data_IF_372457122587
#
_entry.id   IF_372457122587
#
_cell.length_a   1.000
_cell.length_b   1.000
_cell.length_c   1.000
_cell.angle_alpha   90.00
_cell.angle_beta   90.00
_cell.angle_gamma   90.00
#
_symmetry.space_group_name_H-M   'P 1'
#
loop_
_entity.id
_entity.type
_entity.pdbx_description
1 polymer ?
#
# COMPACT_ATOMS: atom_id res chain seq x y z
N UNK A 1 -24.71 5.01 5.49
CA UNK A 1 -26.70 5.10 5.20
C UNK A 1 -26.99 6.41 6.20
N UNK A 2 -28.25 7.03 6.41
CA UNK A 2 -27.77 8.22 7.33
C UNK A 2 -28.77 7.54 8.50
N UNK A 3 -29.56 6.31 8.14
CA UNK A 3 -29.99 5.21 9.02
C UNK A 3 -28.91 4.62 10.33
N UNK A 4 -28.13 4.29 9.61
CA UNK A 4 -26.71 3.59 10.94
C UNK A 4 -25.88 4.58 11.38
N UNK A 5 -25.83 5.94 10.84
CA UNK A 5 -25.65 7.28 11.48
C UNK A 5 -26.67 7.63 13.01
N UNK A 6 -27.98 7.27 12.08
CA UNK A 6 -29.11 7.95 13.48
C UNK A 6 -29.12 6.57 14.79
N UNK A 7 -28.55 5.42 14.10
CA UNK A 7 -28.71 4.53 15.13
C UNK A 7 -27.54 5.15 15.99
N UNK A 8 -26.16 4.92 15.39
CA UNK A 8 -24.98 5.69 16.40
C UNK A 8 -25.12 6.32 17.28
N UNK A 9 -25.85 7.59 16.45
CA UNK A 9 -25.97 9.09 17.63
C UNK A 9 -27.26 8.09 18.95
N UNK A 10 -27.64 7.75 19.04
CA UNK A 10 -28.76 7.43 19.86
C UNK A 10 -28.09 6.79 20.61
N UNK A 11 -27.76 5.57 20.47
CA UNK A 11 -26.57 4.52 21.05
C UNK A 11 -25.63 5.30 21.98
N UNK A 12 -25.01 6.43 21.14
CA UNK A 12 -23.54 6.89 21.90
C UNK A 12 -24.06 8.07 22.81
N UNK A 13 -25.58 8.72 22.71
CA UNK A 13 -26.35 9.26 23.54
C UNK A 13 -26.47 8.57 25.13
N UNK A 14 -27.00 7.44 24.62
CA UNK A 14 -27.30 6.74 25.90
C UNK A 14 -26.03 5.87 26.86
N UNK A 15 -25.39 5.81 25.93
CA UNK A 15 -24.05 5.67 26.61
C UNK A 15 -23.75 7.12 27.42
N UNK A 16 -23.38 7.65 26.69
CA UNK A 16 -22.70 9.34 27.33
C UNK A 16 -23.24 10.05 28.33
N UNK A 17 -25.20 9.81 28.23
CA UNK A 17 -25.64 9.77 29.64
C UNK A 17 -25.78 9.16 30.62
N UNK A 18 -25.26 7.76 30.25
CA UNK A 18 -25.18 6.54 31.84
C UNK A 18 -23.77 7.08 32.06
N UNK A 19 -22.99 7.20 31.44
CA UNK A 19 -21.92 7.32 31.86
C UNK A 19 -20.90 8.94 32.61
N UNK A 20 -21.84 9.88 32.25
CA UNK A 20 -21.79 11.30 32.27
C UNK A 20 -20.88 11.64 34.31
N UNK A 21 -21.44 11.39 34.61
CA UNK A 21 -20.43 11.40 36.06
C UNK A 21 -19.28 11.20 35.90
N UNK A 22 -18.99 9.77 35.61
CA UNK A 22 -17.90 9.00 35.64
C UNK A 22 -16.97 9.46 34.64
N UNK A 23 -17.35 9.92 33.52
CA UNK A 23 -16.69 10.60 33.07
C UNK A 23 -15.93 11.49 32.62
N UNK A 24 -17.02 12.78 33.64
CA UNK A 24 -16.81 14.31 34.34
C UNK A 24 -15.43 13.82 35.44
N UNK A 25 -15.50 13.47 36.16
CA UNK A 25 -14.60 12.78 37.62
C UNK A 25 -12.95 12.31 36.89
N UNK A 26 -13.36 11.56 35.51
CA UNK A 26 -12.38 11.19 35.12
C UNK A 26 -11.01 12.38 34.21
N UNK A 27 -12.44 13.16 34.08
CA UNK A 27 -11.38 14.27 33.41
C UNK A 27 -11.23 15.21 33.82
N UNK A 28 -11.91 15.74 35.03
CA UNK A 28 -11.38 16.22 35.93
C UNK A 28 -10.04 15.85 36.65
N UNK A 29 -9.96 14.15 37.01
CA UNK A 29 -8.50 14.34 37.34
C UNK A 29 -7.31 14.48 36.59
N UNK A 30 -7.67 14.35 35.13
CA UNK A 30 -6.34 14.10 34.17
C UNK A 30 -6.43 15.50 33.67
N UNK A 31 -7.50 16.55 33.79
CA UNK A 31 -7.48 18.33 33.48
C UNK A 31 -5.74 18.92 33.26
N UNK A 32 -5.42 18.51 34.58
CA UNK A 32 -3.93 19.68 34.77
C UNK A 32 -3.02 18.80 33.84
N UNK A 33 -2.62 17.38 34.38
CA UNK A 33 -1.43 16.65 33.34
C UNK A 33 -1.83 16.94 31.63
N UNK A 34 -3.16 16.81 31.30
CA UNK A 34 -3.93 17.00 29.79
C UNK A 34 -2.74 18.06 29.19
N UNK A 35 -3.41 19.63 30.07
CA UNK A 35 -2.93 20.59 29.85
C UNK A 35 -1.73 21.36 29.70
N UNK A 36 -0.63 20.65 30.84
CA UNK A 36 0.64 20.62 30.74
C UNK A 36 1.46 20.03 29.66
N UNK A 37 1.03 18.77 29.63
CA UNK A 37 1.38 17.61 28.65
C UNK A 37 1.45 18.79 27.06
N UNK A 38 -0.34 19.02 26.54
CA UNK A 38 -0.21 19.91 25.59
C UNK A 38 0.42 20.64 24.94
N UNK A 39 0.74 21.94 26.55
CA UNK A 39 1.42 23.00 26.12
C UNK A 39 3.31 22.66 25.93
N UNK A 40 3.78 21.44 26.32
CA UNK A 40 5.27 20.93 26.20
C UNK A 40 5.23 20.56 24.83
N UNK A 41 3.83 19.90 24.27
CA UNK A 41 4.08 19.62 23.17
C UNK A 41 4.02 20.34 22.16
N UNK A 42 3.23 21.54 22.21
CA UNK A 42 3.07 22.87 21.60
C UNK A 42 4.51 23.40 21.33
N UNK A 43 5.35 23.54 22.44
CA UNK A 43 6.53 24.03 22.37
C UNK A 43 7.97 23.32 21.51
N UNK A 44 7.15 22.07 21.11
CA UNK A 44 8.11 21.36 19.98
C UNK A 44 7.81 21.51 18.35
N UNK A 45 6.98 22.29 18.39
CA UNK A 45 6.79 22.55 16.88
C UNK A 45 7.49 23.70 16.49
N UNK A 46 7.66 24.24 15.05
CA UNK A 46 8.23 25.26 14.50
C UNK A 46 7.68 26.36 14.86
N UNK A 47 8.64 27.78 15.23
CA UNK A 47 8.16 28.95 15.89
C UNK A 47 7.48 29.57 14.81
N UNK A 48 7.13 29.39 13.73
CA UNK A 48 6.10 29.87 12.94
C UNK A 48 4.73 29.10 12.67
N UNK A 49 4.74 27.99 13.36
CA UNK A 49 3.45 27.15 13.65
C UNK A 49 2.72 27.36 15.20
N UNK A 50 3.98 27.83 16.10
CA UNK A 50 3.30 28.02 17.73
C UNK A 50 2.20 29.00 18.19
N UNK A 51 2.03 30.21 17.42
CA UNK A 51 1.44 31.27 16.95
C UNK A 51 -0.10 30.66 16.62
N UNK A 52 -0.33 30.18 15.45
CA UNK A 52 -1.25 29.19 15.35
C UNK A 52 -1.95 28.52 16.68
N UNK A 53 -1.73 27.84 17.24
CA UNK A 53 -1.71 26.78 18.12
C UNK A 53 -2.83 27.64 20.00
N UNK A 54 -1.68 28.41 19.96
CA UNK A 54 -2.55 29.91 20.89
C UNK A 54 -3.45 30.40 20.38
N UNK A 55 -3.55 30.86 19.09
CA UNK A 55 -5.07 31.56 18.32
C UNK A 55 -6.46 30.93 18.36
N UNK A 56 -7.26 31.65 19.04
CA UNK A 56 -8.38 31.49 19.11
C UNK A 56 -9.13 30.51 17.43
N UNK A 57 -9.78 29.14 17.31
CA UNK A 57 -10.30 28.80 16.31
C UNK A 57 -10.99 29.63 14.92
N UNK A 58 -11.50 31.02 15.73
CA UNK A 58 -12.40 31.71 14.82
C UNK A 58 -11.50 33.65 14.36
N UNK A 59 -10.29 33.04 14.98
CA UNK A 59 -9.63 33.79 14.40
C UNK A 59 -8.53 33.45 13.61
N UNK A 60 -8.28 32.35 13.34
CA UNK A 60 -7.34 31.67 12.16
C UNK A 60 -7.93 31.77 10.49
N UNK A 61 -7.23 32.10 9.65
CA UNK A 61 -6.83 31.51 8.32
C UNK A 61 -6.78 30.35 8.59
N UNK A 62 -7.58 30.13 7.19
CA UNK A 62 -7.78 28.92 6.54
C UNK A 62 -6.89 27.86 6.98
N UNK A 63 -5.15 28.43 6.42
CA UNK A 63 -4.57 27.54 6.54
C UNK A 63 -3.98 28.07 8.34
N UNK A 64 -3.80 28.86 8.84
CA UNK A 64 -3.60 28.46 10.04
C UNK A 64 -4.37 27.51 10.74
N UNK A 65 -5.79 27.19 10.38
CA UNK A 65 -6.90 26.08 10.84
C UNK A 65 -6.25 24.99 10.71
N UNK A 66 -5.89 25.17 9.35
CA UNK A 66 -4.96 23.15 8.75
C UNK A 66 -4.12 22.90 9.67
N UNK A 67 -2.95 24.04 9.47
CA UNK A 67 -1.49 23.64 10.44
C UNK A 67 -2.03 23.39 11.56
N UNK A 68 -3.10 24.34 12.84
CA UNK A 68 -3.14 24.09 13.74
C UNK A 68 -4.04 22.05 14.22
N UNK A 69 -5.40 22.09 13.29
CA UNK A 69 -5.61 21.18 12.98
C UNK A 69 -4.71 19.66 13.36
N UNK A 70 -3.72 19.68 12.36
CA UNK A 70 -2.48 18.57 12.16
C UNK A 70 -1.61 18.36 12.96
N UNK A 71 -1.36 19.55 14.15
CA UNK A 71 -0.40 19.76 14.98
C UNK A 71 -1.79 19.42 16.01
N UNK A 72 -2.51 19.70 16.55
CA UNK A 72 -3.66 18.76 17.27
C UNK A 72 -3.65 17.41 17.29
N UNK A 73 -3.79 16.94 16.11
CA UNK A 73 -3.84 15.74 15.55
C UNK A 73 -2.59 15.03 16.54
N UNK A 74 -1.48 15.18 16.67
CA UNK A 74 -0.26 14.75 16.38
C UNK A 74 -0.25 14.75 17.95
N UNK A 75 -0.65 16.18 18.75
CA UNK A 75 -0.59 16.13 20.15
C UNK A 75 -1.66 15.67 21.03
N UNK A 76 -2.46 15.31 20.54
CA UNK A 76 -3.93 14.33 20.98
C UNK A 76 -3.47 12.75 20.63
N UNK A 77 -2.17 12.75 19.81
CA UNK A 77 -1.86 10.84 19.57
C UNK A 77 -1.06 10.86 20.63
N UNK A 78 -0.06 11.63 21.30
CA UNK A 78 0.95 11.63 22.27
C UNK A 78 -0.09 11.77 23.54
N UNK A 79 -1.42 12.90 24.10
CA UNK A 79 -1.72 12.52 24.81
C UNK A 79 -2.68 11.42 25.07
N UNK A 80 -2.83 10.58 24.53
CA UNK A 80 -3.72 9.35 24.26
C UNK A 80 -2.92 8.05 25.02
N UNK A 81 -1.17 8.29 24.57
CA UNK A 81 0.13 7.12 25.20
C UNK A 81 0.06 7.51 26.63
N UNK A 82 -0.69 8.15 26.72
CA UNK A 82 0.14 8.66 28.67
C UNK A 82 -0.48 7.29 28.98
N UNK A 83 0.22 6.66 29.93
CA UNK A 83 -0.16 5.26 31.14
C UNK A 83 -0.59 6.76 32.22
N UNK A 84 -2.09 7.05 32.56
CA UNK A 84 -2.38 7.35 33.50
C UNK A 84 -2.66 6.83 34.99
N UNK A 85 -2.17 5.20 34.85
CA UNK A 85 -2.12 4.63 36.20
C UNK A 85 -0.40 4.72 36.95
N UNK A 86 0.65 5.24 36.30
CA UNK A 86 1.94 5.59 36.33
C UNK A 86 1.62 6.66 36.46
N UNK A 87 0.47 7.40 36.47
CA UNK A 87 0.48 9.12 36.50
C UNK A 87 -0.24 9.69 37.82
N UNK A 88 -0.56 8.58 38.86
CA UNK A 88 -1.66 9.30 39.92
C UNK A 88 -0.87 7.97 40.95
N UNK A 89 -0.86 8.75 42.28
CA UNK A 89 -0.46 8.02 43.64
C UNK A 89 -1.39 7.74 44.70
N UNK A 90 -0.87 7.18 45.56
CA UNK A 90 -1.84 6.99 46.50
C UNK A 90 -3.33 7.22 46.26
N UNK A 91 -4.23 7.70 46.85
CA UNK A 91 -5.89 7.79 47.00
C UNK A 91 -6.32 7.85 45.72
N UNK A 92 -5.59 8.94 45.06
CA UNK A 92 -6.36 8.97 43.99
C UNK A 92 -5.81 8.34 42.34
N UNK A 93 -4.42 7.07 42.81
CA UNK A 93 -4.72 6.01 41.78
C UNK A 93 -5.95 5.18 42.11
N UNK A 94 -6.39 4.94 43.59
CA UNK A 94 -7.68 4.08 44.05
C UNK A 94 -8.75 4.92 43.40
N UNK A 95 -8.66 5.85 43.59
CA UNK A 95 -10.16 6.38 42.92
C UNK A 95 -10.09 6.25 41.13
N UNK A 96 -8.91 6.86 40.58
CA UNK A 96 -8.63 5.69 39.54
C UNK A 96 -9.31 5.06 38.72
N UNK A 97 -8.45 3.75 39.13
CA UNK A 97 -8.80 2.73 39.30
C UNK A 97 -10.25 2.21 39.04
N UNK A 98 -11.23 2.75 40.49
CA UNK A 98 -12.60 2.41 40.89
C UNK A 98 -13.24 3.20 39.52
N UNK A 99 -12.95 4.32 38.98
CA UNK A 99 -13.88 4.89 38.28
C UNK A 99 -13.48 4.37 36.79
N UNK A 100 -12.67 3.46 36.91
CA UNK A 100 -11.63 3.22 35.17
C UNK A 100 -12.94 1.91 34.81
N UNK A 101 -12.64 1.22 36.60
CA UNK A 101 -13.61 -0.02 36.25
C UNK A 101 -15.14 -0.12 35.90
N UNK A 102 -15.67 1.12 36.90
CA UNK A 102 -17.09 1.16 36.80
C UNK A 102 -17.29 1.77 35.52
N UNK A 103 -16.11 2.23 34.52
CA UNK A 103 -16.67 2.64 33.22
C UNK A 103 -16.73 1.71 32.65
N UNK A 104 -15.68 0.43 32.45
CA UNK A 104 -15.94 -0.58 32.04
C UNK A 104 -17.03 -1.17 31.84
N UNK A 105 -18.02 -1.11 32.79
CA UNK A 105 -19.30 -1.58 33.35
C UNK A 105 -20.40 -1.44 31.96
N UNK A 106 -19.77 -0.19 31.43
CA UNK A 106 -20.64 0.26 30.41
C UNK A 106 -20.25 -0.23 29.12
N UNK A 107 -19.67 -0.64 29.15
CA UNK A 107 -18.56 -1.33 27.63
C UNK A 107 -19.65 -1.98 26.70
N UNK A 108 -20.51 -2.37 27.16
CA UNK A 108 -21.93 -3.19 25.88
C UNK A 108 -22.78 -1.94 25.54
N UNK A 109 -22.68 -0.73 26.33
CA UNK A 109 -23.70 -0.10 25.77
C UNK A 109 -22.92 0.98 24.97
N UNK A 110 -21.63 1.13 24.77
CA UNK A 110 -21.09 1.92 23.75
C UNK A 110 -20.89 1.17 22.36
N UNK A 111 -21.23 2.08 21.80
CA UNK A 111 -21.35 1.74 20.13
C UNK A 111 -20.34 1.60 19.45
N UNK A 112 -19.91 1.31 18.49
CA UNK A 112 -18.23 0.79 18.18
C UNK A 112 -18.19 2.57 16.87
N UNK A 113 -17.02 2.98 16.83
CA UNK A 113 -17.15 4.02 15.82
C UNK A 113 -17.61 3.93 14.78
N UNK A 114 -17.97 4.54 14.10
CA UNK A 114 -18.09 4.80 12.92
C UNK A 114 -16.97 4.95 11.77
N UNK A 115 -16.85 3.96 10.78
CA UNK A 115 -16.29 4.17 9.95
C UNK A 115 -15.97 5.36 9.30
N UNK A 116 -15.37 6.59 9.73
CA UNK A 116 -14.43 7.86 8.79
C UNK A 116 -13.69 7.97 7.59
N UNK A 117 -13.94 8.36 6.46
CA UNK A 117 -13.29 8.71 5.87
C UNK A 117 -12.78 10.01 5.57
N UNK A 118 -11.45 10.18 5.95
CA UNK A 118 -10.66 11.74 5.49
C UNK A 118 -11.43 12.46 4.23
N UNK A 119 -12.03 13.28 3.99
CA UNK A 119 -12.33 13.97 2.89
C UNK A 119 -11.77 15.77 3.17
N UNK A 120 -11.69 16.22 1.70
CA UNK A 120 -11.19 17.47 1.56
C UNK A 120 -12.51 18.56 1.06
N UNK A 121 -12.93 19.30 1.92
CA UNK A 121 -13.86 20.03 1.69
C UNK A 121 -13.22 21.52 0.85
N UNK A 122 -14.31 22.17 0.46
CA UNK A 122 -13.53 23.87 0.18
C UNK A 122 -13.86 24.61 1.41
N UNK A 123 -13.18 25.51 1.79
CA UNK A 123 -13.09 26.56 2.97
C UNK A 123 -14.24 27.47 2.70
N UNK A 124 -15.45 27.94 1.24
CA UNK A 124 -16.21 28.18 1.27
C UNK A 124 -16.73 28.06 -0.03
N UNK A 125 -17.75 28.89 -0.48
CA UNK A 125 -18.64 28.79 -1.85
C UNK A 125 -17.45 29.53 -2.94
N UNK A 126 -17.54 30.68 -2.37
CA UNK A 126 -16.43 31.35 -3.00
C UNK A 126 -14.46 31.17 -2.28
N UNK A 127 -13.76 31.09 -3.28
CA UNK A 127 -12.42 30.41 -3.37
C UNK A 127 -12.06 31.62 -3.32
N UNK A 128 -10.90 32.11 -2.40
CA UNK A 128 -9.40 33.21 -2.02
C UNK A 128 -9.04 33.31 -3.44
N UNK A 129 -8.57 34.60 -4.19
CA UNK A 129 -8.28 34.60 -5.08
C UNK A 129 -6.41 33.74 -5.17
N UNK A 130 -6.60 33.26 -6.81
CA UNK A 130 -5.32 32.60 -6.52
C UNK A 130 -4.70 33.48 -7.82
N UNK A 131 -2.97 33.95 -7.01
CA UNK A 131 -1.72 34.45 -7.71
C UNK A 131 -0.65 33.73 -8.14
N UNK A 132 -0.04 34.00 -9.23
CA UNK A 132 1.29 33.35 -9.36
C UNK A 132 1.91 33.50 -8.83
N UNK A 133 2.61 32.14 -7.95
CA UNK A 133 3.57 32.52 -6.88
C UNK A 133 4.82 33.73 -7.13
N UNK A 134 5.08 35.17 -6.27
CA UNK A 134 6.07 35.90 -6.33
C UNK A 134 5.10 36.94 -7.40
N UNK A 135 4.37 36.96 -8.09
CA UNK A 135 3.28 38.00 -8.90
C UNK A 135 2.07 38.31 -8.31
N UNK A 136 1.58 39.42 -8.55
CA UNK A 136 0.32 40.15 -8.24
C UNK A 136 -0.21 39.74 -9.04
N UNK A 137 0.08 38.94 -10.22
CA UNK A 137 -1.10 38.60 -10.96
C UNK A 137 -2.32 37.50 -11.16
N UNK A 138 -3.38 37.55 -11.16
CA UNK A 138 -4.80 36.77 -10.79
C UNK A 138 -4.98 36.10 -11.59
N UNK A 139 -4.74 34.50 -10.99
CA UNK A 139 -4.72 33.69 -12.19
C UNK A 139 -6.57 33.16 -11.95
N UNK A 140 -7.37 32.84 -12.95
CA UNK A 140 -8.87 32.17 -13.08
C UNK A 140 -8.52 30.57 -13.22
N UNK A 141 -9.21 29.71 -12.13
CA UNK A 141 -9.29 28.36 -11.95
C UNK A 141 -9.36 28.15 -13.42
N UNK A 142 -9.10 26.82 -14.34
CA UNK A 142 -9.12 26.25 -15.72
C UNK A 142 -8.48 25.20 -15.84
N UNK A 143 -8.62 24.68 -16.57
CA UNK A 143 -8.48 23.24 -17.44
C UNK A 143 -7.28 24.00 -18.68
N UNK A 144 -6.42 22.82 -18.64
CA UNK A 144 -4.89 22.80 -19.87
C UNK A 144 -6.17 23.34 -21.58
N UNK A 145 -5.98 24.28 -21.91
CA UNK A 145 -7.04 24.70 -22.67
C UNK A 145 -6.29 24.28 -24.43
N UNK A 146 -5.27 23.07 -24.54
CA UNK A 146 -4.70 22.53 -25.19
C UNK A 146 -5.44 21.06 -25.96
N UNK A 147 -5.63 21.07 -24.59
CA UNK A 147 -6.55 19.70 -24.63
C UNK A 147 -8.01 19.56 -24.29
N UNK A 148 -9.02 20.50 -23.89
CA UNK A 148 -9.96 21.63 -23.83
C UNK A 148 -10.34 22.45 -24.46
N UNK A 149 -10.15 22.60 -25.52
CA UNK A 149 -10.80 24.08 -25.95
C UNK A 149 -12.11 24.69 -25.93
N UNK A 150 -13.02 23.78 -25.31
CA UNK A 150 -14.30 23.97 -25.02
C UNK A 150 -14.71 24.91 -24.18
N UNK A 151 -13.71 25.37 -22.97
CA UNK A 151 -13.78 26.28 -21.18
C UNK A 151 -14.85 25.45 -20.56
N UNK A 152 -14.26 24.22 -20.22
CA UNK A 152 -14.78 23.84 -19.57
C UNK A 152 -15.48 24.13 -17.94
N UNK A 153 -16.32 25.16 -17.87
CA UNK A 153 -17.49 25.59 -16.88
C UNK A 153 -17.57 25.05 -15.71
N UNK A 154 -16.80 26.07 -14.79
CA UNK A 154 -16.69 25.75 -13.49
C UNK A 154 -17.88 25.83 -12.73
N UNK A 155 -19.44 24.81 -12.58
CA UNK A 155 -20.23 25.08 -12.39
C UNK A 155 -20.56 25.58 -11.05
N UNK A 156 -20.96 26.60 -10.15
CA UNK A 156 -21.34 26.66 -8.91
C UNK A 156 -22.86 26.26 -8.73
N UNK A 157 -22.86 25.03 -8.08
CA UNK A 157 -24.60 25.04 -7.50
C UNK A 157 -25.03 25.75 -6.51
N UNK A 158 -25.91 27.05 -7.01
CA UNK A 158 -26.21 27.44 -6.00
C UNK A 158 -26.59 27.29 -4.79
N UNK A 159 -25.74 27.35 -3.30
CA UNK A 159 -26.28 27.15 -2.33
C UNK A 159 -25.92 26.22 -1.85
N UNK A 160 -24.90 25.77 -2.78
CA UNK A 160 -23.98 24.24 -1.91
C UNK A 160 -22.98 24.91 -1.53
N UNK A 161 -22.33 24.61 -0.41
CA UNK A 161 -21.34 24.87 0.45
C UNK A 161 -19.54 24.86 -0.08
N UNK A 162 -19.41 24.54 -1.72
CA UNK A 162 -18.42 24.10 -2.29
C UNK A 162 -18.41 25.11 -3.91
N UNK A 163 -17.05 25.05 -4.40
CA UNK A 163 -16.98 26.03 -5.25
C UNK A 163 -17.10 25.17 -6.93
N UNK A 164 -17.22 24.07 -6.82
CA UNK A 164 -17.48 23.27 -7.70
C UNK A 164 -16.12 22.90 -8.81
N UNK A 165 -15.43 22.77 -8.09
CA UNK A 165 -13.95 23.20 -9.29
C UNK A 165 -13.77 21.64 -9.20
N UNK A 166 -14.00 20.56 -8.01
CA UNK A 166 -12.95 19.46 -8.04
C UNK A 166 -14.21 18.65 -8.52
N UNK A 167 -15.48 18.59 -8.79
CA UNK A 167 -16.55 18.24 -9.27
C UNK A 167 -15.61 18.93 -11.35
N UNK A 168 -15.83 19.99 -11.81
CA UNK A 168 -15.62 19.84 -12.70
C UNK A 168 -14.38 19.23 -13.41
N UNK A 169 -13.40 19.56 -12.50
CA UNK A 169 -12.23 18.53 -12.68
C UNK A 169 -12.39 17.18 -13.08
N UNK A 170 -13.31 16.58 -11.80
CA UNK A 170 -13.72 14.60 -12.12
C UNK A 170 -14.37 14.67 -13.39
N UNK A 171 -15.39 15.62 -13.76
CA UNK A 171 -15.96 15.36 -15.09
C UNK A 171 -15.19 15.76 -16.46
N UNK A 172 -14.33 16.49 -16.36
CA UNK A 172 -13.13 16.39 -17.02
C UNK A 172 -12.26 15.22 -17.63
N UNK A 173 -11.79 14.89 -16.35
CA UNK A 173 -10.92 13.32 -16.27
C UNK A 173 -11.26 12.30 -16.88
N UNK A 174 -13.08 12.63 -16.80
CA UNK A 174 -13.27 11.28 -17.05
C UNK A 174 -14.73 11.49 -18.47
N UNK A 175 -14.21 12.77 -19.42
CA UNK A 175 -14.95 12.94 -20.47
C UNK A 175 -13.76 11.89 -21.06
N UNK A 176 -15.09 11.48 -22.30
CA UNK A 176 -14.52 10.54 -23.31
C UNK A 176 -13.41 11.09 -24.54
N UNK A 177 -14.22 12.31 -24.62
CA UNK A 177 -13.03 13.35 -25.46
C UNK A 177 -11.47 13.61 -24.33
N UNK A 178 -11.31 13.57 -23.59
CA UNK A 178 -9.83 13.55 -22.54
C UNK A 178 -9.17 12.63 -23.67
N UNK A 179 -7.87 13.00 -23.72
CA UNK A 179 -6.96 12.11 -24.51
C UNK A 179 -6.25 11.42 -23.93
N UNK A 180 -6.23 11.69 -22.72
CA UNK A 180 -4.97 11.12 -21.91
C UNK A 180 -5.66 9.93 -20.76
N UNK A 181 -6.34 10.47 -20.16
CA UNK A 181 -6.94 9.76 -19.16
C UNK A 181 -7.12 8.21 -19.24
N UNK A 182 -7.76 7.72 -20.23
CA UNK A 182 -7.77 6.46 -20.93
C UNK A 182 -6.37 5.67 -21.47
N UNK A 183 -5.46 6.22 -22.14
CA UNK A 183 -4.16 6.12 -22.40
C UNK A 183 -3.45 6.03 -21.26
N UNK A 184 -3.33 6.90 -20.36
CA UNK A 184 -2.15 6.58 -19.16
C UNK A 184 -3.15 5.97 -18.41
N UNK A 185 -3.95 5.18 -17.99
CA UNK A 185 -4.93 4.01 -17.36
C UNK A 185 -4.63 2.59 -17.91
N UNK A 186 -4.47 2.33 -19.70
CA UNK A 186 -3.98 1.26 -19.79
C UNK A 186 -2.78 1.00 -20.25
N UNK A 187 -2.25 1.73 -20.09
CA UNK A 187 -0.44 1.98 -20.04
C UNK A 187 -0.09 1.39 -19.36
N UNK A 188 -0.87 2.03 -17.51
CA UNK A 188 -0.20 1.43 -16.40
C UNK A 188 -0.56 -0.05 -16.03
N UNK A 189 -1.83 -0.19 -17.05
CA UNK A 189 -2.36 -1.70 -16.58
C UNK A 189 -1.44 -2.87 -17.30
N UNK A 190 -0.94 -2.26 -18.66
CA UNK A 190 0.08 -2.62 -19.67
C UNK A 190 1.40 -3.18 -18.95
N UNK A 191 1.61 -1.98 -18.17
CA UNK A 191 3.39 -1.93 -17.65
C UNK A 191 2.83 -2.99 -16.05
N UNK A 192 1.68 -3.19 -15.76
CA UNK A 192 1.36 -4.43 -14.33
C UNK A 192 1.96 -5.34 -14.83
N UNK A 193 1.61 -5.85 -16.44
CA UNK A 193 1.75 -6.84 -16.78
C UNK A 193 2.95 -7.44 -17.83
N UNK A 194 3.25 -6.61 -18.28
CA UNK A 194 4.66 -6.82 -19.11
C UNK A 194 5.91 -6.61 -18.92
N UNK A 195 5.69 -5.83 -17.33
CA UNK A 195 7.05 -5.11 -16.61
C UNK A 195 7.41 -3.55 -17.18
N UNK A 196 7.27 -3.42 -18.38
CA UNK A 196 7.39 -1.86 -19.04
C UNK A 196 5.61 -1.58 -19.61
N UNK A 197 5.62 -0.06 -20.04
CA UNK A 197 4.87 0.62 -20.59
C UNK A 197 4.60 0.81 -22.01
N UNK A 198 3.47 0.47 -23.14
CA UNK A 198 3.81 0.85 -24.35
C UNK A 198 4.09 2.18 -24.57
N UNK A 199 4.06 3.29 -23.46
CA UNK A 199 4.66 4.31 -23.19
C UNK A 199 5.56 4.14 -21.94
N UNK A 200 6.75 4.26 -22.02
CA UNK A 200 8.08 4.07 -21.03
C UNK A 200 8.07 5.02 -20.26
N UNK A 201 7.63 6.29 -20.20
CA UNK A 201 7.70 6.83 -19.33
C UNK A 201 5.83 7.13 -18.85
N UNK A 202 5.71 6.58 -17.74
CA UNK A 202 4.08 6.41 -17.68
C UNK A 202 3.56 7.60 -16.53
N UNK A 203 4.70 8.37 -16.80
CA UNK A 203 4.25 9.87 -15.76
C UNK A 203 4.23 11.14 -16.43
N UNK A 204 4.90 11.10 -17.97
CA UNK A 204 4.85 11.59 -19.00
C UNK A 204 4.35 11.35 -20.49
N UNK A 205 3.38 11.52 -20.48
CA UNK A 205 3.14 11.20 -22.13
C UNK A 205 3.07 12.69 -23.42
N UNK A 206 3.81 13.82 -22.33
CA UNK A 206 4.17 15.12 -23.28
C UNK A 206 5.18 15.03 -23.83
N UNK A 207 5.80 15.88 -24.54
CA UNK A 207 6.79 15.78 -25.51
C UNK A 207 8.21 15.85 -25.08
N UNK A 208 8.48 15.64 -23.83
CA UNK A 208 9.41 15.16 -23.08
C UNK A 208 9.37 13.36 -22.69
N UNK A 209 8.56 13.28 -23.12
CA UNK A 209 8.11 11.95 -22.79
C UNK A 209 8.46 10.64 -23.83
N UNK A 210 8.91 9.51 -23.62
CA UNK A 210 8.78 8.72 -24.43
C UNK A 210 8.06 8.12 -25.49
N UNK A 211 7.86 8.30 -26.97
CA UNK A 211 6.62 7.95 -28.06
C UNK A 211 6.20 6.40 -27.68
N UNK A 212 4.97 5.91 -27.79
CA UNK A 212 4.48 4.93 -27.76
C UNK A 212 5.09 3.86 -28.66
N UNK A 213 5.39 2.24 -27.87
CA UNK A 213 6.10 1.32 -28.82
C UNK A 213 5.17 0.88 -30.29
N UNK A 214 3.46 1.06 -29.86
CA UNK A 214 2.81 0.19 -30.13
C UNK A 214 1.20 1.57 -30.27
N UNK A 215 1.58 2.41 -30.85
CA UNK A 215 0.59 3.67 -31.01
C UNK A 215 -0.50 3.18 -31.05
N UNK A 216 -1.23 2.62 -32.16
CA UNK A 216 -2.44 1.70 -32.45
C UNK A 216 -2.90 0.71 -31.40
N UNK A 217 -2.23 -0.25 -30.56
CA UNK A 217 -2.59 -0.72 -29.35
C UNK A 217 -2.92 0.27 -28.37
N UNK A 218 -2.41 0.97 -28.35
CA UNK A 218 -2.61 1.82 -27.25
C UNK A 218 -3.58 2.77 -27.49
N UNK A 219 -4.07 2.97 -28.78
CA UNK A 219 -4.94 3.62 -28.69
C UNK A 219 -6.63 2.69 -28.30
N UNK A 220 -6.36 1.75 -29.08
CA UNK A 220 -7.65 0.50 -29.06
C UNK A 220 -7.69 0.20 -27.65
N UNK A 221 -7.31 -0.04 -27.10
CA UNK A 221 -6.79 -0.18 -25.30
C UNK A 221 -7.73 0.70 -24.70
N UNK A 222 -7.16 2.07 -25.15
CA UNK A 222 -7.60 3.12 -24.54
C UNK A 222 -9.57 3.16 -25.12
N UNK A 223 -9.50 2.65 -26.31
CA UNK A 223 -10.96 2.84 -27.40
C UNK A 223 -11.53 1.99 -25.71
N UNK A 224 -11.76 0.91 -25.92
CA UNK A 224 -11.77 -0.71 -25.34
C UNK A 224 -12.19 -0.57 -23.64
N UNK A 225 -11.51 0.33 -23.05
CA UNK A 225 -11.45 1.07 -21.60
C UNK A 225 -13.53 1.84 -21.80
N UNK A 226 -13.33 2.83 -22.68
CA UNK A 226 -14.07 3.85 -22.50
C UNK A 226 -15.20 3.28 -23.12
N UNK A 227 -15.45 2.63 -24.12
CA UNK A 227 -16.76 1.73 -24.30
C UNK A 227 -17.19 1.10 -23.98
N UNK A 228 -16.48 0.60 -22.99
CA UNK A 228 -16.54 -0.51 -21.99
C UNK A 228 -17.14 -0.15 -20.28
N UNK A 229 -17.48 1.44 -20.34
CA UNK A 229 -17.93 1.90 -19.21
C UNK A 229 -16.95 1.91 -18.27
N UNK A 230 -15.83 1.83 -18.13
CA UNK A 230 -14.14 1.95 -17.64
C UNK A 230 -14.40 1.24 -16.43
N UNK A 231 -14.34 -0.16 -17.61
CA UNK A 231 -14.43 -1.63 -17.14
C UNK A 231 -12.86 -2.06 -16.80
N UNK A 232 -12.14 -2.09 -16.31
CA UNK A 232 -10.79 -2.17 -15.82
C UNK A 232 -10.76 -3.61 -16.11
N UNK A 233 -11.92 -5.04 -15.71
CA UNK A 233 -12.04 -6.40 -15.78
C UNK A 233 -11.96 -6.92 -17.32
N UNK A 234 -12.56 -5.39 -17.91
CA UNK A 234 -12.81 -5.82 -19.32
C UNK A 234 -11.24 -5.75 -20.18
N UNK A 235 -10.32 -4.72 -19.62
CA UNK A 235 -9.03 -4.82 -20.07
C UNK A 235 -8.31 -5.85 -20.04
N UNK A 236 -8.29 -6.28 -18.80
CA UNK A 236 -7.67 -7.49 -18.12
C UNK A 236 -7.68 -8.54 -18.98
N UNK A 237 -9.15 -9.21 -19.46
CA UNK A 237 -9.48 -10.07 -19.83
C UNK A 237 -8.76 -10.24 -21.45
N UNK A 238 -8.83 -8.85 -22.31
CA UNK A 238 -8.58 -8.58 -23.31
C UNK A 238 -6.52 -9.53 -23.53
N UNK A 239 -5.84 -8.74 -21.98
CA UNK A 239 -4.89 -9.26 -22.34
C UNK A 239 -4.50 -10.34 -21.61
N UNK A 240 -4.99 -10.97 -20.58
CA UNK A 240 -4.56 -12.42 -20.35
C UNK A 240 -4.88 -13.62 -21.48
N UNK A 241 -6.16 -13.19 -22.33
CA UNK A 241 -6.68 -13.98 -23.52
C UNK A 241 -5.73 -13.83 -24.38
N UNK A 242 -4.69 -12.59 -24.87
CA UNK A 242 -3.88 -12.66 -25.64
C UNK A 242 -2.39 -13.39 -26.01
N UNK A 243 -2.64 -13.84 -27.11
CA UNK A 243 -0.72 -14.88 -27.61
C UNK A 243 0.07 -14.28 -26.73
N UNK A 244 0.21 -13.06 -27.14
CA UNK A 244 1.65 -11.94 -26.26
C UNK A 244 1.57 -12.28 -24.98
N UNK A 245 0.45 -11.99 -24.16
CA UNK A 245 0.78 -12.50 -22.51
C UNK A 245 1.31 -14.25 -22.07
N UNK A 246 0.61 -14.91 -23.14
CA UNK A 246 0.49 -16.46 -23.36
C UNK A 246 2.01 -16.77 -23.48
N UNK A 247 2.23 -16.10 -24.29
CA UNK A 247 3.71 -16.94 -25.16
C UNK A 247 5.13 -17.11 -23.76
N UNK A 248 6.02 -17.87 -24.04
CA UNK A 248 7.41 -18.16 -23.35
C UNK A 248 8.02 -17.18 -23.11
N UNK A 249 8.75 -16.96 -22.07
CA UNK A 249 9.88 -16.46 -22.13
C UNK A 249 11.33 -17.07 -23.01
N UNK A 250 11.18 -18.70 -23.16
CA UNK A 250 12.09 -19.30 -24.36
C UNK A 250 11.88 -19.64 -25.45
N UNK A 251 12.48 -18.89 -26.32
CA UNK A 251 12.28 -18.49 -27.92
C UNK A 251 13.11 -19.61 -28.60
N UNK A 252 12.89 -20.34 -29.83
CA UNK A 252 14.20 -21.11 -30.23
C UNK A 252 14.76 -20.36 -31.21
N UNK A 253 13.95 -19.59 -31.15
CA UNK A 253 14.90 -18.15 -32.52
C UNK A 253 15.73 -17.13 -31.84
N UNK A 254 16.02 -17.05 -30.38
CA UNK A 254 16.25 -16.11 -29.63
C UNK A 254 17.49 -14.87 -30.09
N UNK A 255 18.61 -16.40 -30.74
CA UNK A 255 19.57 -15.18 -31.29
C UNK A 255 19.45 -14.69 -32.15
N UNK A 256 18.44 -15.19 -33.46
CA UNK A 256 18.19 -14.16 -34.23
C UNK A 256 17.05 -13.13 -34.05
N UNK A 257 16.17 -12.85 -33.13
CA UNK A 257 15.43 -12.25 -32.13
C UNK A 257 16.38 -10.71 -31.88
N UNK A 258 17.46 -11.16 -30.58
CA UNK A 258 17.89 -10.77 -30.27
C UNK A 258 18.73 -9.56 -31.55
N UNK A 259 19.07 -10.26 -32.28
CA UNK A 259 19.96 -9.33 -33.28
C UNK A 259 19.32 -8.53 -34.24
N UNK A 260 17.72 -8.08 -33.98
CA UNK A 260 16.85 -7.35 -34.50
C UNK A 260 16.18 -6.17 -33.70
N UNK A 261 16.23 -7.00 -32.21
CA UNK A 261 15.34 -6.17 -31.33
C UNK A 261 15.42 -7.13 -30.09
N UNK A 262 17.04 -6.43 -29.49
CA UNK A 262 17.40 -6.47 -28.42
C UNK A 262 16.88 -6.24 -27.38
N UNK A 263 16.21 -5.25 -26.96
CA UNK A 263 15.31 -5.15 -25.79
C UNK A 263 13.85 -5.37 -25.28
N UNK A 264 13.73 -6.81 -26.63
CA UNK A 264 12.55 -6.81 -26.84
C UNK A 264 11.35 -5.79 -26.74
N UNK A 265 11.11 -4.86 -27.44
CA UNK A 265 10.45 -3.82 -27.82
C UNK A 265 9.30 -4.54 -28.43
N UNK A 266 9.11 -5.26 -29.33
CA UNK A 266 8.21 -6.29 -30.03
C UNK A 266 7.71 -7.15 -29.42
N UNK A 267 8.26 -7.61 -28.11
CA UNK A 267 7.47 -8.59 -27.16
C UNK A 267 7.15 -9.90 -27.91
N UNK A 268 8.66 -10.03 -28.99
CA UNK A 268 8.76 -11.58 -29.45
C UNK A 268 9.19 -12.49 -27.99
N UNK A 269 9.04 -12.39 -26.90
CA UNK A 269 9.20 -13.47 -26.14
C UNK A 269 8.51 -12.60 -24.80
N UNK A 270 8.31 -13.38 -23.71
CA UNK A 270 7.31 -13.05 -22.39
C UNK A 270 9.03 -12.74 -21.45
N UNK A 271 8.72 -11.04 -21.08
CA UNK A 271 9.48 -10.93 -20.23
C UNK A 271 9.99 -11.00 -19.16
N UNK A 272 11.02 -11.67 -18.65
CA UNK A 272 11.48 -12.32 -17.18
C UNK A 272 11.84 -10.92 -16.71
N UNK A 273 10.81 -11.23 -15.36
CA UNK A 273 10.67 -9.97 -14.26
C UNK A 273 11.04 -10.60 -12.82
N UNK A 274 12.05 -9.77 -11.70
CA UNK A 274 11.67 -9.92 -10.64
C UNK A 274 10.34 -9.81 -9.90
N UNK A 275 9.99 -10.32 -9.02
CA UNK A 275 8.99 -10.48 -7.94
C UNK A 275 9.46 -8.93 -7.37
N UNK A 276 7.84 -8.14 -6.97
CA UNK A 276 8.29 -6.73 -5.98
C UNK A 276 8.44 -7.35 -4.56
N UNK A 277 9.08 -6.49 -3.55
CA UNK A 277 9.53 -6.09 -2.59
C UNK A 277 8.07 -6.72 -1.71
N UNK A 278 7.16 -6.48 -1.69
CA UNK A 278 5.56 -7.13 -0.99
C UNK A 278 5.32 -8.56 -1.38
N UNK A 279 5.89 -8.73 -2.95
CA UNK A 279 5.16 -10.16 -3.50
C UNK A 279 6.31 -11.16 -2.85
N UNK A 280 7.85 -10.62 -3.19
CA UNK A 280 8.86 -11.84 -2.19
C UNK A 280 8.14 -11.94 -0.71
N UNK A 281 8.06 -10.95 0.14
CA UNK A 281 7.63 -11.16 1.48
C UNK A 281 6.31 -11.80 1.42
N UNK A 282 5.20 -11.86 0.84
CA UNK A 282 4.19 -12.44 0.65
C UNK A 282 4.09 -14.14 0.25
N UNK A 283 4.81 -14.14 -0.92
CA UNK A 283 5.49 -15.60 -1.04
C UNK A 283 6.34 -16.68 -0.66
N UNK A 284 6.94 -15.67 0.39
CA UNK A 284 8.09 -16.77 1.44
C UNK A 284 6.82 -17.05 2.52
N UNK A 285 5.37 -15.94 2.70
CA UNK A 285 4.78 -16.38 4.19
C UNK A 285 3.97 -17.70 3.45
N UNK A 286 3.98 -17.22 2.31
CA UNK A 286 2.75 -18.70 1.45
C UNK A 286 3.40 -19.65 1.30
N UNK A 287 4.82 -19.88 0.88
CA UNK A 287 5.47 -21.01 0.89
C UNK A 287 5.24 -21.87 2.23
N UNK A 288 5.78 -20.63 3.38
CA UNK A 288 6.00 -21.47 4.77
C UNK A 288 4.50 -21.53 5.18
N UNK A 289 3.10 -21.61 4.49
CA UNK A 289 1.69 -22.05 4.83
C UNK A 289 1.50 -20.93 5.61
N UNK A 290 2.09 -19.83 6.44
CA UNK A 290 1.98 -18.87 7.42
C UNK A 290 1.04 -17.81 6.82
N UNK A 291 0.93 -17.31 5.68
CA UNK A 291 0.27 -16.32 5.12
C UNK A 291 -1.57 -16.38 5.29
N UNK A 292 -1.75 -15.34 6.46
CA UNK A 292 -3.22 -14.84 6.57
C UNK A 292 -3.20 -14.32 5.78
N UNK A 293 -4.62 -14.51 4.99
CA UNK A 293 -5.47 -14.06 3.54
C UNK A 293 -6.56 -13.47 3.64
N UNK A 294 -6.45 -12.97 4.97
CA UNK A 294 -8.36 -12.12 5.36
C UNK A 294 -7.51 -11.04 4.79
N UNK A 295 -9.17 -10.54 4.55
CA UNK A 295 -9.04 -9.13 3.72
C UNK A 295 -9.42 -8.53 4.87
N UNK A 296 -8.77 -6.90 4.17
CA UNK A 296 -9.94 -6.10 5.29
C UNK A 296 -9.20 -5.52 6.70
N UNK A 297 -9.50 -4.60 7.48
CA UNK A 297 -9.12 -4.23 8.90
C UNK A 297 -8.23 -3.41 9.65
N UNK A 298 -7.62 -3.08 9.80
CA UNK A 298 -6.56 -2.44 10.49
C UNK A 298 -5.22 -2.82 9.69
N UNK A 299 -4.56 -1.76 9.97
CA UNK A 299 -2.64 -2.11 9.49
C UNK A 299 -2.01 -2.98 10.52
N UNK A 300 -1.23 -3.67 10.39
CA UNK A 300 -0.65 -4.41 11.34
C UNK A 300 0.67 -4.15 11.01
N UNK A 301 1.46 -4.34 12.10
CA UNK A 301 3.37 -4.53 12.13
C UNK A 301 3.49 -5.66 11.22
N UNK A 302 5.18 -5.56 10.73
CA UNK A 302 5.84 -6.20 9.71
C UNK A 302 5.94 -7.42 10.31
N UNK A 303 5.69 -8.10 11.48
CA UNK A 303 6.54 -8.63 11.86
C UNK A 303 4.90 -9.71 11.88
N UNK A 304 3.85 -9.61 11.56
CA UNK A 304 2.41 -10.34 11.56
C UNK A 304 2.49 -11.07 10.22
N UNK A 305 1.93 -12.06 9.74
CA UNK A 305 1.88 -12.57 8.96
C UNK A 305 0.90 -12.72 7.77
N UNK A 306 0.04 -11.42 7.94
CA UNK A 306 -0.40 -10.78 6.76
C UNK A 306 0.02 -10.58 5.45
N UNK A 307 -0.69 -10.15 4.29
CA UNK A 307 0.02 -9.71 3.20
C UNK A 307 0.37 -8.20 3.32
N UNK A 308 1.53 -7.67 2.56
CA UNK A 308 1.82 -6.65 2.46
C UNK A 308 1.43 -6.04 2.22
N UNK A 309 -0.03 -5.61 1.51
CA UNK A 309 -0.97 -4.52 1.41
C UNK A 309 -1.61 -3.98 3.08
N UNK A 310 -1.39 -4.77 4.00
CA UNK A 310 -2.10 -4.42 5.10
C UNK A 310 -0.99 -3.95 6.11
N UNK A 311 0.25 -4.03 6.00
CA UNK A 311 1.86 -3.28 7.00
C UNK A 311 1.03 -2.02 6.45
N UNK A 312 1.85 -1.62 8.31
CA UNK A 312 1.45 -0.55 8.94
C UNK A 312 2.96 0.19 7.64
N UNK A 313 2.86 1.67 7.13
CA UNK A 313 3.67 2.22 6.67
C UNK A 313 4.38 3.67 7.71
N UNK A 314 5.12 3.53 7.56
CA UNK A 314 6.01 4.80 8.60
C UNK A 314 7.00 5.65 7.39
N UNK A 315 6.94 6.51 7.13
CA UNK A 315 7.60 6.82 6.49
C UNK A 315 9.22 7.13 6.56
N UNK A 316 9.45 7.50 8.22
CA UNK A 316 10.95 7.48 8.69
C UNK A 316 11.33 6.27 9.49
N UNK A 317 10.65 5.30 8.95
CA UNK A 317 10.76 4.45 9.46
C UNK A 317 10.65 3.03 8.20
N UNK A 318 11.11 2.70 7.57
CA UNK A 318 11.19 1.89 6.55
C UNK A 318 11.11 0.17 6.71
N UNK A 319 10.43 -0.68 6.40
CA UNK A 319 10.89 -1.88 6.09
C UNK A 319 12.03 -2.20 5.73
N UNK A 320 12.96 -2.81 5.94
CA UNK A 320 14.46 -3.37 5.71
C UNK A 320 14.35 -4.34 5.00
N UNK A 321 13.87 -5.30 4.81
CA UNK A 321 13.37 -6.72 3.93
C UNK A 321 12.42 -5.73 2.59
N UNK A 322 11.44 -4.64 3.07
CA UNK A 322 10.89 -4.46 1.49
C UNK A 322 12.08 -3.16 0.68
N UNK A 323 12.68 -2.63 1.31
CA UNK A 323 13.78 -1.57 1.12
C UNK A 323 14.78 -2.41 0.28
N UNK A 324 15.21 -3.55 0.77
CA UNK A 324 16.32 -4.06 0.42
C UNK A 324 15.95 -4.95 -0.90
N UNK A 325 14.75 -5.16 -1.34
CA UNK A 325 14.22 -5.46 -2.69
C UNK A 325 13.64 -4.29 -3.25
N UNK A 326 14.10 -3.16 -3.21
CA UNK A 326 13.49 -1.75 -4.14
C UNK A 326 12.26 -1.14 -3.59
N UNK A 327 11.42 -1.70 -2.47
CA UNK A 327 10.51 -1.38 -1.94
C UNK A 327 10.54 0.27 -2.54
N UNK A 328 9.09 0.97 -1.91
CA UNK A 328 9.45 2.39 -2.58
C UNK A 328 9.85 3.17 -0.94
N UNK A 329 10.07 4.35 -0.40
CA UNK A 329 10.13 4.96 0.33
C UNK A 329 8.85 5.61 1.35
N UNK A 330 8.00 5.47 0.63
CA UNK A 330 6.42 6.22 0.04
C UNK A 330 6.69 7.88 0.83
N UNK A 331 7.41 8.62 0.31
CA UNK A 331 7.88 9.98 0.48
C UNK A 331 7.24 10.27 -0.58
N UNK A 332 7.60 10.19 -1.77
CA UNK A 332 7.43 10.45 -2.97
C UNK A 332 6.41 9.66 -4.02
N UNK A 333 5.76 10.17 -4.88
CA UNK A 333 5.12 9.80 -6.14
C UNK A 333 6.21 9.16 -7.13
N UNK A 334 5.86 7.90 -7.52
CA UNK A 334 7.21 6.82 -8.45
C UNK A 334 6.24 6.66 -9.00
N UNK A 335 6.44 6.91 -10.64
CA UNK A 335 5.86 6.80 -11.64
C UNK A 335 6.06 4.93 -11.78
N UNK A 336 7.47 4.11 -11.53
CA UNK A 336 7.73 3.06 -11.89
C UNK A 336 8.66 2.70 -10.96
N UNK A 337 8.65 1.71 -10.25
CA UNK A 337 9.18 0.76 -9.25
C UNK A 337 10.83 0.36 -10.00
N UNK A 338 11.81 0.64 -9.60
CA UNK A 338 13.35 0.50 -9.56
C UNK A 338 13.47 -1.12 -9.25
N UNK A 339 14.05 -1.96 -9.99
CA UNK A 339 14.44 -3.13 -10.13
C UNK A 339 16.20 -3.39 -10.39
N UNK A 340 16.72 -3.66 -8.94
CA UNK A 340 18.13 -3.77 -9.10
C UNK A 340 18.57 -5.38 -8.50
N UNK A 341 19.70 -5.68 -9.06
CA UNK A 341 19.84 -6.63 -8.53
C UNK A 341 21.42 -6.46 -7.97
N UNK A 342 21.49 -7.16 -6.41
CA UNK A 342 23.04 -6.32 -6.04
C UNK A 342 23.40 -7.82 -5.01
N UNK A 343 24.46 -7.62 -5.02
CA UNK A 343 25.20 -9.41 -3.92
C UNK A 343 24.68 -8.69 -2.10
N UNK A 344 24.11 -7.95 -1.96
CA UNK A 344 23.32 -7.68 -0.83
C UNK A 344 21.79 -8.24 -0.35
N UNK A 345 21.22 -8.03 -1.60
CA UNK A 345 19.89 -8.98 -1.44
C UNK A 345 19.80 -10.68 -1.36
N UNK A 346 21.78 -11.26 -2.15
CA UNK A 346 21.22 -12.71 -1.92
C UNK A 346 21.97 -12.62 -0.77
N UNK A 347 22.65 -12.11 -0.04
CA UNK A 347 23.47 -12.24 1.06
C UNK A 347 22.16 -12.25 1.90
N UNK A 348 21.29 -11.39 2.10
CA UNK A 348 19.97 -11.38 3.14
C UNK A 348 19.29 -12.49 2.86
N UNK A 349 19.07 -13.08 1.96
CA UNK A 349 17.97 -14.06 1.66
C UNK A 349 18.68 -15.23 2.58
N UNK A 350 20.41 -15.41 1.88
CA UNK A 350 21.36 -16.30 2.75
C UNK A 350 21.39 -16.24 4.43
N UNK A 351 20.96 -15.23 4.77
CA UNK A 351 21.36 -15.32 6.23
C UNK A 351 20.48 -14.38 7.00
N UNK A 352 19.14 -13.85 6.51
CA UNK A 352 18.28 -13.31 7.46
C UNK A 352 17.41 -14.10 8.13
N UNK A 353 17.37 -14.17 9.28
CA UNK A 353 16.51 -14.89 10.56
C UNK A 353 15.33 -15.04 10.14
N UNK A 354 14.87 -13.93 9.67
CA UNK A 354 13.18 -13.93 9.20
C UNK A 354 12.90 -15.08 8.40
N UNK A 355 13.75 -14.78 7.51
CA UNK A 355 13.26 -15.44 5.88
C UNK A 355 14.08 -17.08 6.31
N UNK A 356 14.81 -17.12 7.40
CA UNK A 356 15.90 -18.96 7.98
C UNK A 356 14.43 -19.40 8.55
N UNK A 357 13.83 -18.79 9.17
CA UNK A 357 12.67 -19.33 10.24
C UNK A 357 11.69 -19.67 8.97
N UNK A 358 11.33 -18.95 7.79
CA UNK A 358 10.15 -19.62 7.17
C UNK A 358 10.14 -20.67 6.04
N UNK A 359 12.03 -20.92 6.05
CA UNK A 359 12.26 -21.98 5.48
C UNK A 359 12.13 -22.95 6.69
N UNK A 360 12.56 -22.83 7.91
CA UNK A 360 12.19 -24.17 8.79
C UNK A 360 11.04 -24.70 9.00
N UNK A 361 10.14 -23.70 8.85
CA UNK A 361 8.19 -24.03 8.66
C UNK A 361 8.08 -24.63 7.56
N UNK A 362 8.54 -24.12 6.42
CA UNK A 362 8.42 -25.11 5.24
C UNK A 362 9.04 -26.25 5.24
N UNK A 363 10.33 -26.50 5.79
CA UNK A 363 10.76 -27.85 6.23
C UNK A 363 9.69 -28.65 6.83
N UNK A 364 9.40 -28.07 8.04
CA UNK A 364 8.49 -28.89 9.00
C UNK A 364 7.23 -29.34 8.65
N UNK A 365 6.95 -28.27 7.13
CA UNK A 365 5.19 -28.72 6.42
C UNK A 365 5.39 -30.10 5.64
N UNK A 366 6.62 -29.98 4.97
CA UNK A 366 6.75 -30.80 3.67
C UNK A 366 7.88 -31.98 4.25
N UNK A 367 8.56 -32.20 5.21
CA UNK A 367 9.14 -33.37 5.56
C UNK A 367 8.70 -34.14 5.44
N UNK A 368 10.26 -34.85 4.79
CA UNK A 368 9.52 -36.46 4.02
C UNK A 368 9.76 -37.77 5.43
N UNK A 369 8.88 -38.34 5.36
CA UNK A 369 9.04 -39.51 6.30
C UNK A 369 10.45 -40.30 6.50
N UNK A 370 10.60 -40.45 5.84
CA UNK A 370 11.91 -41.31 6.14
C UNK A 370 12.61 -41.22 4.97
N UNK A 371 13.95 -41.49 4.90
CA UNK A 371 14.91 -41.18 3.54
C UNK A 371 14.97 -42.62 2.39
N UNK A 372 14.07 -43.00 2.10
CA UNK A 372 13.71 -44.19 1.02
C UNK A 372 13.56 -43.32 -0.43
N UNK A 373 13.87 -43.59 -1.18
CA UNK A 373 14.10 -42.81 -2.84
C UNK A 373 12.67 -42.87 -2.97
N UNK A 374 11.93 -43.59 -3.02
CA UNK A 374 10.53 -43.03 -3.27
C UNK A 374 9.58 -42.20 -2.64
N UNK A 375 10.11 -42.01 -1.02
CA UNK A 375 9.50 -40.80 0.12
C UNK A 375 9.82 -39.34 -0.33
N UNK A 376 11.78 -39.37 -0.77
CA UNK A 376 12.11 -38.09 -0.92
C UNK A 376 11.77 -37.69 -2.56
N UNK A 377 11.80 -38.79 -3.66
CA UNK A 377 11.14 -37.95 -4.66
C UNK A 377 9.72 -37.40 -4.75
N UNK A 378 8.94 -37.96 -3.75
CA UNK A 378 7.63 -37.75 -3.43
C UNK A 378 7.80 -36.18 -2.77
N UNK A 379 8.25 -35.68 -1.92
CA UNK A 379 8.94 -35.08 -1.33
C UNK A 379 9.19 -33.28 -2.05
N UNK A 380 10.15 -34.29 -2.99
CA UNK A 380 11.48 -33.00 -3.88
C UNK A 380 10.39 -32.51 -4.70
N UNK A 381 9.14 -33.65 -5.59
CA UNK A 381 8.78 -33.25 -6.52
C UNK A 381 7.24 -32.52 -6.15
N UNK A 382 6.79 -32.36 -4.78
CA UNK A 382 5.99 -31.92 -4.43
C UNK A 382 6.07 -30.64 -4.03
N UNK A 383 7.73 -30.93 -3.72
CA UNK A 383 8.21 -28.89 -2.53
C UNK A 383 8.44 -28.50 -4.24
N UNK A 384 9.10 -28.79 -5.39
CA UNK A 384 9.03 -27.68 -7.00
C UNK A 384 7.78 -27.63 -7.54
N UNK A 385 6.88 -28.32 -7.08
CA UNK A 385 5.35 -28.21 -7.81
C UNK A 385 5.02 -26.48 -7.03
N UNK A 386 4.72 -26.73 -5.26
CA UNK A 386 4.36 -26.17 -4.87
C UNK A 386 5.29 -24.87 -4.51
N UNK A 387 6.60 -24.97 -5.18
CA UNK A 387 7.42 -23.59 -4.99
C UNK A 387 7.25 -22.91 -6.52
N UNK A 388 7.41 -23.59 -7.40
CA UNK A 388 7.87 -23.43 -8.76
C UNK A 388 6.71 -23.21 -9.88
N UNK A 389 5.28 -23.89 -9.48
CA UNK A 389 3.91 -24.19 -10.65
C UNK A 389 4.70 -25.53 -11.53
N UNK A 390 5.84 -25.98 -11.21
CA UNK A 390 6.13 -26.89 -12.49
C UNK A 390 6.91 -28.27 -11.90
N UNK A 391 6.70 -29.10 -12.46
CA UNK A 391 7.11 -30.64 -12.21
C UNK A 391 9.09 -30.59 -11.61
N UNK A 392 10.14 -31.16 -10.78
CA UNK A 392 11.20 -31.48 -10.88
C UNK A 392 11.58 -32.22 -11.87
N UNK A 393 12.92 -31.37 -12.86
CA UNK A 393 13.47 -32.11 -13.58
C UNK A 393 14.05 -33.25 -12.94
N UNK A 394 14.82 -34.25 -14.45
CA UNK A 394 15.47 -35.63 -13.60
C UNK A 394 16.56 -35.32 -13.06
N UNK A 395 17.51 -34.34 -13.66
CA UNK A 395 19.14 -33.82 -12.93
C UNK A 395 18.82 -33.37 -11.24
N UNK A 396 17.64 -32.08 -11.14
CA UNK A 396 17.65 -31.78 -10.22
C UNK A 396 17.07 -33.06 -9.18
N UNK A 397 16.57 -33.37 -9.46
CA UNK A 397 15.91 -35.20 -8.48
C UNK A 397 17.39 -35.38 -8.40
N UNK A 398 18.03 -36.14 -9.16
CA UNK A 398 19.30 -36.77 -8.86
C UNK A 398 20.27 -35.74 -7.82
N UNK A 399 20.52 -34.38 -7.64
CA UNK A 399 21.00 -33.31 -7.25
C UNK A 399 20.48 -33.64 -5.74
N UNK A 400 19.26 -33.30 -5.71
CA UNK A 400 18.40 -33.20 -4.28
C UNK A 400 18.58 -34.70 -3.59
N UNK A 401 18.92 -35.65 -4.23
CA UNK A 401 19.24 -37.09 -3.06
C UNK A 401 20.41 -37.00 -3.26
N UNK A 402 21.34 -36.72 -3.67
CA UNK A 402 22.95 -36.54 -3.53
C UNK A 402 23.00 -35.72 -1.95
N UNK A 403 22.39 -34.46 -2.21
CA UNK A 403 22.18 -33.50 -1.16
C UNK A 403 21.72 -34.30 0.31
N UNK A 404 20.21 -34.55 0.15
CA UNK A 404 19.48 -35.41 1.10
C UNK A 404 20.18 -36.53 1.80
N UNK A 405 20.89 -36.91 1.18
CA UNK A 405 21.18 -38.31 1.42
C UNK A 405 22.63 -38.31 1.86
N UNK A 406 23.40 -37.08 2.64
CA UNK A 406 24.77 -36.69 3.07
C UNK A 406 24.52 -37.39 4.40
N UNK A 407 25.92 -37.45 4.93
CA UNK A 407 26.03 -38.14 6.53
C UNK A 407 25.60 -37.28 7.65
N UNK A 408 24.73 -36.70 7.24
CA UNK A 408 24.23 -35.84 8.31
C UNK A 408 22.73 -35.85 8.40
N UNK A 409 21.53 -35.00 9.24
CA UNK A 409 20.15 -35.67 10.09
C UNK A 409 19.44 -35.14 8.98
N UNK A 410 18.82 -36.52 8.26
CA UNK A 410 17.62 -36.07 7.24
C UNK A 410 16.98 -35.24 7.39
N UNK A 411 16.28 -34.51 8.85
CA UNK A 411 15.88 -33.20 9.09
C UNK A 411 16.97 -31.87 8.99
N UNK A 412 18.09 -32.04 9.43
CA UNK A 412 19.00 -30.91 9.42
C UNK A 412 19.04 -30.49 7.23
N UNK A 413 19.36 -31.74 6.58
CA UNK A 413 19.55 -31.31 4.85
C UNK A 413 17.85 -31.18 4.68
N UNK A 414 16.90 -31.68 5.26
CA UNK A 414 15.96 -30.73 4.32
C UNK A 414 15.37 -29.82 4.66
N UNK A 415 15.92 -29.26 5.80
CA UNK A 415 15.78 -27.86 6.26
C UNK A 415 16.45 -27.21 5.15
N UNK A 416 18.14 -27.04 4.65
CA UNK A 416 18.69 -26.35 4.17
C UNK A 416 18.32 -26.59 2.56
N UNK A 417 17.79 -28.12 1.97
CA UNK A 417 17.55 -27.41 0.93
C UNK A 417 16.21 -27.04 1.17
N UNK A 418 15.05 -26.79 1.84
CA UNK A 418 14.34 -25.61 1.87
C UNK A 418 14.08 -24.90 1.27
N UNK A 419 15.66 -24.06 2.27
CA UNK A 419 16.47 -22.43 2.32
C UNK A 419 17.13 -22.11 0.92
N UNK A 420 17.60 -23.37 0.43
CA UNK A 420 18.42 -23.43 -1.40
C UNK A 420 17.08 -22.90 -2.28
N UNK A 421 16.05 -23.60 -1.94
CA UNK A 421 14.80 -23.53 -2.80
C UNK A 421 14.49 -21.88 -2.72
N UNK A 422 13.92 -21.57 -1.57
CA UNK A 422 13.83 -20.17 -1.36
C UNK A 422 14.53 -19.41 -1.72
N UNK A 423 16.04 -19.39 -1.95
CA UNK A 423 17.00 -18.29 -2.34
C UNK A 423 17.21 -18.70 -3.54
N UNK A 424 16.95 -19.44 -4.41
CA UNK A 424 16.33 -19.58 -5.70
C UNK A 424 16.42 -18.49 -6.66
N UNK A 425 17.07 -18.16 -7.63
CA UNK A 425 16.44 -17.13 -8.64
C UNK A 425 15.19 -17.49 -9.16
N UNK A 426 14.65 -18.84 -9.50
CA UNK A 426 13.26 -19.45 -9.89
C UNK A 426 11.92 -19.01 -8.86
N UNK A 427 12.44 -18.64 -7.76
CA UNK A 427 11.48 -18.30 -6.59
C UNK A 427 11.21 -16.81 -6.52
N UNK A 428 12.28 -16.22 -7.21
CA UNK A 428 12.14 -14.27 -7.36
C UNK A 428 11.31 -13.99 -8.08
N UNK A 429 11.91 -14.94 -9.55
CA UNK A 429 11.76 -14.28 -10.78
C UNK A 429 10.45 -15.00 -11.59
N UNK A 430 9.58 -14.32 -12.77
CA UNK A 430 8.64 -14.31 -13.44
C UNK A 430 8.94 -15.05 -14.56
N UNK A 431 8.90 -15.90 -15.56
CA UNK A 431 9.11 -16.21 -16.96
C UNK A 431 8.21 -16.99 -17.67
#
# INVERSE_FOLDING_TARGET
>A
PAEKIAEYQQRLLIWEEATKDIRQQIEEMQASQKKSSRQAQYSKFPLDVRPFLFKSPAERSPYEQQLAYLADLQVDEQIRKIKWEDHFKDDRKTLWEELTAKLKEFDKLKPLPLEVLPTITDVSANPPDTFIQDTDQLVQPGILSIIDPGDTLIQQNVGAPTTGRRTALAHWITNKENPLTSRVMVNRIWQHYFGEGIVGTPSDFGILGSRPTHPELLDYLASELTSNKWSIKHIHRLILHSSTYRQSAMNPMAEKARGIDFDNVMLWRANVRRLDAEQIRDSLLAASGELDRKSFGPPVEAAKPRRSIYLKVIRNQPNELLMAFDGTDNILSTPERMTTTTPNQALLVLNNDWIVERANKLAANTKPKDASPKTLDAAVSHLHLHLFGRPVQDTELATAHKFLTKNTSLSANWQDYCHVLLCSNEFFYLD
#
